data_IF_767742746185
#
_entry.id   IF_767742746185
#
_cell.length_a   1.000
_cell.length_b   1.000
_cell.length_c   1.000
_cell.angle_alpha   90.00
_cell.angle_beta   90.00
_cell.angle_gamma   90.00
#
_symmetry.space_group_name_H-M   'P 1'
#
loop_
_entity.id
_entity.type
_entity.pdbx_description
1 polymer ?
#
# COMPACT_ATOMS: atom_id res chain seq x y z
N UNK A 1 14.69 -70.57 -16.84
CA UNK A 1 14.36 -71.32 -18.13
C UNK A 1 13.59 -70.31 -19.04
N UNK A 2 15.11 -69.36 -19.67
CA UNK A 2 15.28 -69.62 -20.82
C UNK A 2 14.45 -69.67 -22.21
N UNK A 3 14.44 -68.48 -22.72
CA UNK A 3 14.36 -68.59 -24.57
C UNK A 3 14.74 -67.25 -24.32
N UNK A 4 15.58 -66.75 -25.28
CA UNK A 4 15.72 -65.61 -25.91
C UNK A 4 14.88 -65.57 -27.51
N UNK A 5 14.52 -64.76 -27.72
CA UNK A 5 14.45 -64.47 -29.56
C UNK A 5 14.65 -63.29 -30.11
N UNK A 6 15.47 -63.08 -30.68
CA UNK A 6 16.02 -61.89 -31.07
C UNK A 6 15.92 -61.96 -32.69
N UNK A 7 15.22 -61.38 -33.40
CA UNK A 7 14.61 -61.40 -34.87
C UNK A 7 14.47 -59.82 -35.37
N UNK A 8 15.46 -59.11 -35.89
CA UNK A 8 15.96 -58.59 -36.90
C UNK A 8 15.21 -58.41 -38.04
N UNK A 9 15.61 -56.41 -38.12
CA UNK A 9 15.38 -55.83 -39.27
C UNK A 9 14.00 -55.86 -40.15
N UNK A 10 13.59 -54.62 -40.02
CA UNK A 10 13.35 -53.88 -41.01
C UNK A 10 13.36 -52.45 -41.12
N UNK A 11 14.09 -51.70 -41.89
CA UNK A 11 13.49 -49.91 -41.71
C UNK A 11 12.72 -49.45 -42.59
N UNK A 12 11.90 -48.58 -42.18
CA UNK A 12 11.77 -47.43 -43.10
C UNK A 12 10.37 -46.30 -42.47
N UNK A 13 11.00 -45.44 -42.84
CA UNK A 13 10.49 -43.75 -43.53
C UNK A 13 10.95 -42.34 -42.32
N UNK A 14 11.50 -42.20 -42.87
CA UNK A 14 11.72 -40.65 -42.16
C UNK A 14 10.29 -39.97 -42.31
N UNK A 15 10.04 -39.34 -41.22
CA UNK A 15 9.41 -37.92 -40.56
C UNK A 15 9.71 -37.38 -40.06
N UNK A 16 10.37 -36.25 -40.49
CA UNK A 16 10.71 -34.88 -39.39
C UNK A 16 9.50 -34.41 -39.01
N UNK A 17 9.14 -35.19 -37.69
CA UNK A 17 7.89 -34.22 -36.70
C UNK A 17 8.94 -33.48 -35.86
N UNK A 18 9.12 -31.98 -36.62
CA UNK A 18 9.66 -30.99 -35.13
C UNK A 18 9.23 -31.49 -33.50
N UNK A 19 10.44 -31.41 -32.82
CA UNK A 19 10.21 -31.92 -31.68
C UNK A 19 8.68 -30.85 -30.88
N UNK A 20 7.33 -31.21 -30.29
CA UNK A 20 6.53 -30.40 -29.72
C UNK A 20 7.56 -30.74 -28.27
N UNK A 21 8.45 -29.38 -28.26
CA UNK A 21 9.13 -29.05 -26.55
C UNK A 21 7.81 -28.57 -26.06
N UNK A 22 7.48 -29.17 -24.76
CA UNK A 22 6.52 -28.64 -24.49
C UNK A 22 6.91 -26.74 -23.66
N UNK A 23 6.26 -26.20 -24.12
CA UNK A 23 6.65 -24.86 -23.94
C UNK A 23 5.65 -24.97 -22.46
N UNK A 24 5.97 -25.23 -21.55
CA UNK A 24 5.94 -24.36 -20.61
C UNK A 24 5.36 -22.98 -20.39
N UNK A 25 4.37 -22.30 -20.16
CA UNK A 25 3.97 -21.39 -20.34
C UNK A 25 4.31 -20.48 -18.94
N UNK A 26 5.46 -20.39 -18.95
CA UNK A 26 6.11 -19.55 -17.71
C UNK A 26 4.82 -18.39 -17.62
N UNK A 27 3.74 -18.43 -16.70
CA UNK A 27 2.80 -17.83 -15.88
C UNK A 27 3.93 -16.31 -15.30
N UNK A 28 4.53 -15.61 -15.58
CA UNK A 28 4.84 -14.48 -15.05
C UNK A 28 3.81 -13.87 -14.44
N UNK A 29 3.74 -13.62 -12.54
CA UNK A 29 3.21 -12.83 -12.26
C UNK A 29 3.56 -11.18 -12.82
N UNK A 30 2.20 -10.39 -13.22
CA UNK A 30 2.12 -9.39 -13.61
C UNK A 30 2.95 -8.05 -12.89
N UNK A 31 3.13 -7.31 -13.05
CA UNK A 31 3.63 -6.32 -12.35
C UNK A 31 3.07 -5.12 -11.50
N UNK A 32 3.45 -5.49 -10.42
CA UNK A 32 2.46 -4.34 -9.81
C UNK A 32 2.23 -3.15 -10.23
N UNK A 33 0.58 -2.97 -10.34
CA UNK A 33 -0.10 -1.49 -10.87
C UNK A 33 0.74 -0.67 -9.60
N UNK A 34 1.24 0.36 -11.02
CA UNK A 34 1.81 1.77 -10.20
C UNK A 34 0.62 2.42 -9.69
N UNK A 35 0.38 2.92 -8.16
CA UNK A 35 -0.33 3.94 -7.77
C UNK A 35 -0.45 5.65 -8.51
N UNK A 36 -1.27 5.68 -8.74
CA UNK A 36 -1.61 7.39 -8.96
C UNK A 36 -2.51 8.26 -8.13
N UNK A 37 -2.32 9.25 -8.18
CA UNK A 37 -3.04 10.38 -7.46
C UNK A 37 -4.83 10.27 -7.92
N UNK A 38 -5.10 9.84 -8.62
CA UNK A 38 -6.68 9.86 -9.31
C UNK A 38 -6.94 8.52 -8.70
N UNK A 39 -6.38 7.45 -8.47
CA UNK A 39 -6.66 6.36 -7.58
C UNK A 39 -6.90 6.62 -5.79
N UNK A 40 -6.43 7.81 -5.63
CA UNK A 40 -6.66 8.00 -4.09
C UNK A 40 -7.42 9.00 -4.08
N UNK A 41 -7.63 10.31 -4.93
CA UNK A 41 -8.48 11.16 -4.49
C UNK A 41 -9.90 10.69 -4.67
N UNK A 42 -10.02 11.21 -3.24
CA UNK A 42 -11.92 11.21 -2.87
C UNK A 42 -11.80 11.79 -1.05
N UNK A 43 -12.94 11.26 -0.60
CA UNK A 43 -13.14 11.44 0.87
C UNK A 43 -13.08 10.10 1.14
N UNK A 44 -12.45 10.00 2.49
CA UNK A 44 -12.26 8.66 3.56
C UNK A 44 -12.02 9.02 4.62
N UNK A 45 -12.97 8.19 5.21
CA UNK A 45 -12.94 7.97 6.69
C UNK A 45 -11.94 7.25 7.11
N UNK A 46 -11.13 7.66 8.12
CA UNK A 46 -9.83 7.11 8.15
C UNK A 46 -10.00 6.78 9.74
N UNK A 47 -9.44 5.63 10.30
CA UNK A 47 -8.73 5.28 11.65
C UNK A 47 -7.13 5.30 11.68
N UNK A 48 -6.51 6.08 12.72
CA UNK A 48 -5.24 5.53 12.99
C UNK A 48 -5.06 4.93 14.23
N UNK A 49 -4.44 3.95 14.10
CA UNK A 49 -4.55 2.55 15.44
C UNK A 49 -3.01 2.72 15.43
N UNK A 50 -2.31 2.41 17.19
CA UNK A 50 -1.52 2.18 17.03
C UNK A 50 -0.65 1.35 16.68
N UNK A 51 0.51 0.69 16.77
CA UNK A 51 1.47 0.12 15.84
C UNK A 51 1.54 -1.71 15.86
N UNK A 52 0.13 -1.96 17.11
CA UNK A 52 -0.15 -3.20 16.73
C UNK A 52 -1.10 -3.63 16.37
N UNK A 53 -1.88 -2.50 15.80
CA UNK A 53 -3.42 -1.79 14.98
C UNK A 53 -4.55 -2.24 15.45
N UNK A 54 -4.55 -2.56 17.10
CA UNK A 54 -5.77 -3.76 17.42
C UNK A 54 -6.48 -2.44 18.48
N UNK A 55 -6.23 -1.46 18.27
CA UNK A 55 -6.69 0.32 19.18
C UNK A 55 -6.79 1.25 18.46
N UNK A 56 -7.97 1.50 18.14
CA UNK A 56 -7.62 3.04 17.18
C UNK A 56 -7.41 4.38 18.45
N UNK A 57 -6.51 4.87 18.13
CA UNK A 57 -6.20 6.28 18.47
C UNK A 57 -6.78 7.30 17.89
N UNK A 58 -7.54 7.88 16.85
CA UNK A 58 -8.13 8.58 16.24
C UNK A 58 -8.77 8.36 15.06
N UNK A 59 -10.01 8.87 14.97
CA UNK A 59 -11.05 8.58 13.61
C UNK A 59 -10.59 10.27 13.21
N UNK A 60 -10.54 10.34 11.82
CA UNK A 60 -10.62 11.32 11.00
C UNK A 60 -10.85 11.49 9.35
N UNK A 61 -11.70 12.24 9.22
CA UNK A 61 -11.82 12.64 7.65
C UNK A 61 -10.78 13.07 7.15
N UNK A 62 -9.97 12.46 5.83
CA UNK A 62 -9.26 12.84 4.72
C UNK A 62 -9.71 13.23 3.64
N UNK A 63 -9.50 14.64 2.91
CA UNK A 63 -10.24 14.86 1.22
C UNK A 63 -8.85 14.90 0.56
N UNK A 64 -8.84 13.73 0.01
CA UNK A 64 -7.46 13.10 -0.99
C UNK A 64 -7.68 14.04 -2.41
N UNK A 65 -7.13 15.00 -3.33
CA UNK A 65 -6.85 15.60 -4.13
C UNK A 65 -6.08 14.32 -6.02
N UNK A 66 -6.50 14.58 -6.55
CA UNK A 66 -5.85 13.54 -7.20
C UNK A 66 -4.07 14.99 -8.08
N UNK A 67 -3.70 16.10 -7.41
CA UNK A 67 -2.43 16.36 -7.19
C UNK A 67 -1.70 16.44 -5.85
N UNK A 68 -0.60 17.24 -5.64
CA UNK A 68 -0.03 16.85 -4.55
C UNK A 68 -0.01 17.66 -3.80
N UNK A 69 -0.68 18.58 -3.79
CA UNK A 69 -1.42 20.00 -3.13
C UNK A 69 -2.81 19.86 -2.82
N UNK A 70 -3.28 20.34 -1.72
CA UNK A 70 -5.45 20.86 -1.97
C UNK A 70 -5.44 19.17 -0.97
N UNK A 71 -4.89 18.61 -0.44
CA UNK A 71 -5.02 17.09 0.60
C UNK A 71 -5.61 17.48 2.04
N UNK A 72 -6.47 17.10 2.76
CA UNK A 72 -6.79 17.96 4.01
C UNK A 72 -7.28 16.77 4.57
N UNK A 73 -7.16 17.52 6.10
CA UNK A 73 -6.93 16.16 7.17
C UNK A 73 -7.75 16.58 8.47
N UNK A 74 -8.72 16.30 8.48
CA UNK A 74 -10.15 16.99 9.64
C UNK A 74 -9.90 15.90 11.17
N UNK A 75 -9.19 15.98 11.90
CA UNK A 75 -10.01 15.17 13.11
C UNK A 75 -10.76 16.21 13.59
N UNK A 76 -11.25 15.97 14.83
CA UNK A 76 -12.51 15.68 15.91
C UNK A 76 -12.68 16.66 16.11
N UNK A 77 -13.58 17.68 16.03
CA UNK A 77 -13.64 18.89 16.71
C UNK A 77 -12.44 20.07 16.61
N UNK A 78 -11.83 19.55 15.64
CA UNK A 78 -10.52 20.47 14.78
C UNK A 78 -11.25 21.19 13.24
N UNK A 79 -10.40 22.22 13.27
CA UNK A 79 -10.18 22.90 11.59
C UNK A 79 -9.49 21.66 10.50
N UNK A 80 -10.03 22.26 9.60
CA UNK A 80 -9.26 20.81 8.28
C UNK A 80 -7.71 21.68 8.35
N UNK A 81 -6.42 20.50 8.59
CA UNK A 81 -5.49 20.43 8.56
C UNK A 81 -4.85 20.30 7.35
N UNK A 82 -4.15 21.27 6.21
CA UNK A 82 -3.27 21.02 5.05
C UNK A 82 -2.26 19.68 5.48
N UNK A 83 -2.83 19.02 4.17
CA UNK A 83 -1.67 17.90 4.24
C UNK A 83 -0.95 17.91 2.52
N UNK A 84 0.25 17.11 2.74
CA UNK A 84 0.87 17.29 1.50
C UNK A 84 1.38 16.24 0.60
N UNK A 85 0.88 16.04 -0.16
CA UNK A 85 1.67 14.66 -0.72
C UNK A 85 3.22 14.81 -1.03
N UNK A 86 4.37 13.95 -0.70
CA UNK A 86 5.75 14.03 -0.64
C UNK A 86 6.62 13.54 -1.95
N UNK A 87 5.77 12.43 -1.95
CA UNK A 87 6.00 11.09 -3.21
C UNK A 87 5.22 10.30 -3.57
N UNK A 88 5.12 10.23 -5.00
CA UNK A 88 4.38 8.89 -5.34
C UNK A 88 5.17 7.59 -5.97
N UNK A 89 5.56 6.32 -5.22
CA UNK A 89 6.54 5.63 -5.79
C UNK A 89 5.17 4.20 -5.97
N UNK A 90 5.75 3.46 -6.96
CA UNK A 90 5.33 2.06 -7.01
C UNK A 90 3.73 1.81 -6.69
N UNK A 91 3.04 1.37 -5.66
CA UNK A 91 2.41 1.18 -4.66
C UNK A 91 1.88 2.28 -3.87
N UNK A 92 2.80 2.65 -3.96
CA UNK A 92 2.59 4.24 -2.33
C UNK A 92 2.22 5.34 -2.63
N UNK A 93 2.04 6.27 -1.40
CA UNK A 93 2.02 7.51 -1.26
C UNK A 93 2.72 7.70 -0.33
N UNK A 94 3.24 8.99 0.12
CA UNK A 94 3.76 9.33 0.97
C UNK A 94 3.39 11.01 1.37
N UNK A 95 2.67 10.95 2.42
CA UNK A 95 1.70 12.25 2.78
C UNK A 95 2.37 12.82 4.18
N UNK A 96 2.88 13.82 4.14
CA UNK A 96 3.29 14.69 5.23
C UNK A 96 1.91 15.95 5.76
N UNK A 97 1.90 15.59 7.10
CA UNK A 97 0.65 16.90 7.53
C UNK A 97 1.38 17.67 9.24
N UNK A 98 1.26 18.87 9.32
CA UNK A 98 1.80 19.73 10.40
C UNK A 98 3.18 20.57 9.89
N UNK A 99 3.23 21.02 11.05
CA UNK A 99 2.97 20.96 12.14
C UNK A 99 1.45 21.23 13.01
N UNK A 100 0.95 20.89 13.64
CA UNK A 100 -0.46 21.29 14.38
C UNK A 100 -0.43 20.26 15.77
N UNK A 101 -1.62 21.38 16.36
CA UNK A 101 -1.50 20.99 18.14
C UNK A 101 -1.43 19.25 18.32
N UNK A 102 -1.42 18.74 19.28
CA UNK A 102 -1.27 17.04 19.17
C UNK A 102 -3.02 17.18 20.07
N UNK A 103 -3.51 16.17 19.48
CA UNK A 103 -4.66 15.78 20.19
C UNK A 103 -4.32 15.27 22.05
N UNK A 104 -3.10 15.06 21.53
CA UNK A 104 -3.09 13.52 23.01
C UNK A 104 -2.13 14.22 23.96
N UNK A 105 -1.68 15.24 24.02
CA UNK A 105 -0.75 16.40 24.32
C UNK A 105 -0.67 18.01 23.96
N UNK A 106 -1.71 18.07 25.03
CA UNK A 106 -2.11 19.71 25.16
C UNK A 106 -0.65 20.46 24.78
N UNK A 107 -0.71 21.78 23.93
CA UNK A 107 0.18 22.65 23.94
C UNK A 107 1.46 22.17 23.35
N UNK A 108 1.38 21.28 22.77
CA UNK A 108 2.61 20.14 22.12
C UNK A 108 2.33 20.06 20.80
N UNK A 109 3.11 20.26 19.61
CA UNK A 109 3.31 20.48 18.71
C UNK A 109 3.36 18.97 17.76
N UNK A 110 2.61 18.54 16.95
CA UNK A 110 3.41 17.43 15.99
C UNK A 110 3.08 17.28 14.66
N UNK A 111 4.10 16.66 13.85
CA UNK A 111 3.67 16.99 12.62
C UNK A 111 4.01 15.42 12.16
N UNK A 112 2.80 14.87 10.97
CA UNK A 112 2.87 13.24 10.90
C UNK A 112 3.27 13.23 9.38
N UNK A 113 3.94 12.13 9.22
CA UNK A 113 4.15 11.40 8.18
C UNK A 113 3.73 9.95 7.96
N UNK A 114 3.14 10.20 6.97
CA UNK A 114 2.20 8.49 6.58
C UNK A 114 3.10 8.01 5.42
N UNK A 115 2.61 6.61 5.10
CA UNK A 115 3.22 6.06 3.98
C UNK A 115 1.89 5.32 3.93
N UNK A 116 1.03 4.99 2.60
CA UNK A 116 0.14 4.41 2.27
C UNK A 116 -0.50 3.93 0.99
N UNK A 117 -1.37 2.86 0.66
CA UNK A 117 -1.02 2.38 0.06
C UNK A 117 -3.04 1.49 -0.64
N UNK A 118 -3.29 1.38 -1.92
CA UNK A 118 -4.56 0.65 -1.89
C UNK A 118 -4.86 -0.53 -1.67
N UNK A 119 -5.08 -1.57 -0.97
CA UNK A 119 -5.70 -2.80 -0.88
C UNK A 119 -7.26 -3.12 -0.84
N UNK A 120 -7.58 -3.89 -1.24
CA UNK A 120 -8.79 -4.34 -1.59
C UNK A 120 -10.24 -2.88 -1.45
N UNK A 121 -9.81 -1.66 -2.26
CA UNK A 121 -10.63 -0.63 -2.14
C UNK A 121 -9.97 0.48 -0.78
N UNK A 122 -9.39 -0.02 -0.26
CA UNK A 122 -9.16 0.37 1.17
C UNK A 122 -7.73 1.02 1.04
N UNK A 123 -7.79 2.24 1.64
CA UNK A 123 -6.25 3.07 2.18
C UNK A 123 -5.57 2.26 3.15
N UNK A 124 -4.87 1.70 3.14
CA UNK A 124 -3.85 0.82 4.21
C UNK A 124 -2.47 2.07 4.80
N UNK A 125 -1.77 1.53 5.98
CA UNK A 125 -0.76 2.44 5.96
C UNK A 125 -0.10 2.07 7.06
N UNK A 126 0.89 3.50 7.25
CA UNK A 126 1.55 3.21 8.40
C UNK A 126 2.12 4.66 8.38
N UNK A 127 2.15 5.04 9.45
CA UNK A 127 2.32 6.45 10.42
C UNK A 127 3.34 6.77 11.02
N UNK A 128 4.03 7.89 11.53
CA UNK A 128 5.34 8.08 12.34
C UNK A 128 4.66 9.68 12.78
N UNK A 129 4.39 9.83 14.17
CA UNK A 129 4.16 11.43 14.21
C UNK A 129 5.75 11.60 15.40
N UNK A 130 5.73 12.93 15.09
CA UNK A 130 6.85 13.67 15.77
C UNK A 130 6.53 14.59 16.48
N UNK A 131 6.65 14.77 17.79
CA UNK A 131 6.16 15.93 18.66
C UNK A 131 7.58 16.59 19.01
N UNK A 132 7.09 17.91 19.20
CA UNK A 132 7.83 19.17 19.31
C UNK A 132 8.24 19.32 20.64
N UNK A 133 8.95 17.82 21.19
CA UNK A 133 9.14 18.12 22.92
C UNK A 133 10.55 17.19 23.42
N UNK A 134 11.25 17.81 24.40
CA UNK A 134 12.76 17.38 24.62
C UNK A 134 12.66 15.86 25.37
N UNK A 135 11.01 15.96 25.85
CA UNK A 135 11.06 14.19 26.68
C UNK A 135 11.27 13.00 25.71
N UNK A 136 11.77 12.02 26.60
CA UNK A 136 12.15 10.87 25.39
C UNK A 136 11.81 9.99 24.68
N UNK A 137 9.83 10.38 24.39
CA UNK A 137 9.36 9.48 23.97
C UNK A 137 8.71 10.73 23.13
N UNK A 138 9.54 11.28 22.22
CA UNK A 138 9.17 12.08 20.93
C UNK A 138 8.40 11.78 19.76
N UNK A 139 8.14 9.82 19.76
CA UNK A 139 8.13 9.53 18.59
C UNK A 139 6.77 8.49 19.32
N UNK A 140 5.92 8.40 18.23
CA UNK A 140 4.69 7.34 17.94
C UNK A 140 4.77 6.94 16.44
N UNK A 141 4.68 5.66 16.78
CA UNK A 141 4.42 4.72 15.37
C UNK A 141 2.79 4.41 15.48
N UNK A 142 2.54 4.15 14.31
CA UNK A 142 1.11 3.99 14.21
C UNK A 142 0.43 3.14 12.82
N UNK A 143 -0.02 2.54 12.67
CA UNK A 143 -1.33 2.12 11.39
C UNK A 143 -2.68 2.76 11.44
N UNK A 144 -2.65 2.58 9.82
CA UNK A 144 -3.82 3.43 9.33
C UNK A 144 -4.79 2.46 8.57
N UNK A 145 -5.84 2.91 8.43
CA UNK A 145 -6.65 2.01 7.45
C UNK A 145 -7.91 2.98 6.84
N UNK A 146 -8.05 2.97 5.97
CA UNK A 146 -9.34 4.23 5.39
C UNK A 146 -10.61 3.64 4.42
N UNK A 147 -11.76 3.50 5.27
CA UNK A 147 -12.67 3.82 4.08
C UNK A 147 -13.06 4.40 3.38
N UNK A 148 -13.47 4.80 1.65
CA UNK A 148 -14.04 5.71 0.99
C UNK A 148 -15.35 5.90 1.26
N UNK A 149 -15.74 7.01 1.30
CA UNK A 149 -17.09 7.53 1.83
C UNK A 149 -17.90 7.52 0.31
N UNK A 150 -19.04 6.79 0.33
CA UNK A 150 -19.74 6.50 -0.71
C UNK A 150 -20.70 7.86 -1.65
N UNK A 151 -19.71 8.07 -2.81
CA UNK A 151 -20.23 9.50 -3.44
C UNK A 151 -21.43 9.48 -4.03
#
# INVERSE_FOLDING_TARGET
MRRLTLICCAALLVGCTPADEQAAADTYAAAPATLSLADVAGTWTMDAKNAAGDSTLVQYQMVATNTMDGWTVTFPNRQPQPARVVAVAGDSVVVDIGPYESMFRPGVMVSTRSVSRLVDGKMVGTFRARYETTAADSVLWGTHEGMRVAQ
#
